data_IF_893112750266
#
_entry.id   IF_893112750266
#
_cell.length_a   1.000
_cell.length_b   1.000
_cell.length_c   1.000
_cell.angle_alpha   90.00
_cell.angle_beta   90.00
_cell.angle_gamma   90.00
#
_symmetry.space_group_name_H-M   'P 1'
#
loop_
_entity.id
_entity.type
_entity.pdbx_description
1 polymer ?
#
# COMPACT_ATOMS: atom_id res chain seq x y z
N UNK A 1 -11.99 13.58 -17.80
CA UNK A 1 -11.14 12.30 -18.17
C UNK A 1 -12.11 11.10 -17.11
N UNK A 2 -12.17 9.62 -17.89
CA UNK A 2 -12.95 8.94 -17.05
C UNK A 2 -12.19 8.13 -15.92
N UNK A 3 -13.12 7.89 -14.76
CA UNK A 3 -12.23 7.49 -13.52
C UNK A 3 -11.61 6.03 -13.92
N UNK A 4 -10.64 5.44 -13.43
CA UNK A 4 -10.00 4.39 -13.72
C UNK A 4 -10.40 3.36 -12.31
N UNK A 5 -11.30 2.33 -12.83
CA UNK A 5 -12.12 1.22 -11.77
C UNK A 5 -11.19 0.97 -10.40
N UNK A 6 -11.82 0.51 -9.24
CA UNK A 6 -11.02 0.49 -8.21
C UNK A 6 -9.74 -0.89 -8.33
N UNK A 7 -10.34 -1.78 -8.71
CA UNK A 7 -9.79 -3.29 -9.46
C UNK A 7 -8.32 -3.40 -9.92
N UNK A 8 -8.84 -2.27 -10.86
CA UNK A 8 -7.61 -2.05 -11.84
C UNK A 8 -6.57 -1.36 -10.87
N UNK A 9 -6.88 -0.02 -10.06
CA UNK A 9 -5.70 0.68 -9.11
C UNK A 9 -4.82 -0.45 -8.18
N UNK A 10 -6.06 -1.22 -8.01
CA UNK A 10 -5.63 -2.37 -6.83
C UNK A 10 -4.54 -3.38 -7.50
N UNK A 11 -4.89 -4.21 -8.43
CA UNK A 11 -3.76 -4.68 -9.15
C UNK A 11 -2.54 -3.88 -9.41
N UNK A 12 -2.25 -2.68 -9.74
CA UNK A 12 -1.62 -1.92 -10.13
C UNK A 12 -0.76 -1.87 -8.83
N UNK A 13 -1.43 -1.29 -7.61
CA UNK A 13 -0.92 -1.11 -6.06
C UNK A 13 -0.10 -2.32 -5.94
N UNK A 14 -0.39 -3.65 -5.92
CA UNK A 14 -0.09 -4.71 -6.05
C UNK A 14 1.09 -5.11 -6.96
N UNK A 15 1.13 -4.85 -7.49
CA UNK A 15 2.33 -4.57 -8.85
C UNK A 15 3.37 -3.72 -7.64
N UNK A 16 3.39 -2.51 -7.71
CA UNK A 16 4.20 -1.90 -7.13
C UNK A 16 4.79 -1.92 -5.84
N UNK A 17 3.79 -2.51 -5.31
CA UNK A 17 3.70 -2.75 -3.58
C UNK A 17 4.96 -4.48 -3.72
N UNK A 18 4.79 -5.46 -4.44
CA UNK A 18 5.68 -6.57 -4.74
C UNK A 18 7.18 -5.78 -5.25
N UNK A 19 6.96 -5.29 -5.98
CA UNK A 19 8.72 -4.55 -6.88
C UNK A 19 9.05 -4.08 -5.23
N UNK A 20 8.43 -3.10 -5.11
CA UNK A 20 9.17 -2.76 -3.92
C UNK A 20 9.82 -3.02 -2.35
N UNK A 21 8.63 -3.99 -2.29
CA UNK A 21 8.68 -4.76 -0.69
C UNK A 21 10.13 -5.82 -0.99
N UNK A 22 10.34 -5.99 -2.45
CA UNK A 22 11.58 -6.94 -2.93
C UNK A 22 12.80 -6.83 -2.04
N UNK A 23 12.84 -5.37 -1.76
CA UNK A 23 13.91 -4.46 -1.55
C UNK A 23 13.87 -4.37 0.09
N UNK A 24 13.21 -5.03 0.59
CA UNK A 24 12.95 -4.67 2.58
C UNK A 24 12.82 -6.21 2.96
N UNK A 25 13.21 -5.82 4.16
CA UNK A 25 13.24 -6.88 4.94
C UNK A 25 11.45 -7.67 5.50
N UNK A 26 10.75 -8.05 5.31
CA UNK A 26 9.77 -8.71 5.38
C UNK A 26 9.73 -9.94 6.00
N UNK A 27 9.97 -10.31 7.39
CA UNK A 27 9.79 -11.09 8.22
C UNK A 27 8.35 -12.25 8.11
N UNK A 28 8.54 -13.05 7.94
CA UNK A 28 7.19 -14.59 8.03
C UNK A 28 6.05 -13.83 9.27
N UNK A 29 6.98 -13.47 10.42
CA UNK A 29 5.62 -12.90 11.72
C UNK A 29 4.82 -11.97 10.69
N UNK A 30 5.82 -10.73 10.28
CA UNK A 30 5.21 -9.74 10.02
C UNK A 30 4.07 -10.11 8.89
N UNK A 31 4.43 -10.76 7.53
CA UNK A 31 4.02 -10.93 6.68
C UNK A 31 2.70 -11.99 7.00
N UNK A 32 2.30 -13.02 7.97
CA UNK A 32 1.11 -13.32 8.20
C UNK A 32 0.43 -12.57 9.06
N UNK A 33 0.62 -11.41 9.29
CA UNK A 33 -0.69 -9.94 9.95
C UNK A 33 -0.46 -9.17 9.02
N UNK A 34 0.13 -9.22 7.71
CA UNK A 34 -0.64 -7.73 6.90
C UNK A 34 -1.95 -8.01 6.61
N UNK A 35 -2.48 -6.76 6.52
CA UNK A 35 -3.75 -6.32 5.96
C UNK A 35 -3.42 -5.28 5.14
N UNK A 36 -4.63 -5.69 4.19
CA UNK A 36 -4.54 -4.23 3.04
C UNK A 36 -5.78 -3.20 3.09
N UNK A 37 -5.58 -1.82 3.08
CA UNK A 37 -6.95 -1.31 2.94
C UNK A 37 -6.59 -0.18 2.22
N UNK A 38 -7.71 0.60 1.90
CA UNK A 38 -7.99 1.79 0.19
C UNK A 38 -8.21 2.54 1.38
N UNK A 39 -7.57 4.04 1.04
CA UNK A 39 -8.22 5.01 1.44
C UNK A 39 -8.48 6.24 0.37
N UNK A 40 -9.58 6.73 0.44
CA UNK A 40 -10.38 8.11 -0.30
C UNK A 40 -9.82 9.32 -0.20
N UNK A 41 -8.88 9.97 -0.88
CA UNK A 41 -7.89 11.34 -0.61
C UNK A 41 -8.61 12.17 -1.88
N UNK A 42 -9.70 12.34 -1.53
CA UNK A 42 -10.49 13.23 -3.23
C UNK A 42 -10.20 12.63 -4.38
N UNK A 43 -9.15 12.76 -5.21
CA UNK A 43 -8.83 12.62 -6.50
C UNK A 43 -7.97 11.10 -6.57
N UNK A 44 -7.47 10.19 -5.25
CA UNK A 44 -6.45 9.69 -5.33
C UNK A 44 -7.30 8.53 -4.91
N UNK A 45 -6.32 7.62 -4.87
CA UNK A 45 -6.85 6.29 -3.77
C UNK A 45 -5.54 5.68 -3.44
N UNK A 46 -5.28 5.76 -1.74
CA UNK A 46 -4.30 5.57 -1.08
C UNK A 46 -4.20 4.03 -0.69
N UNK A 47 -3.71 3.28 -1.67
CA UNK A 47 -3.69 1.58 -0.85
C UNK A 47 -2.44 1.55 0.36
N UNK A 48 -3.08 1.03 1.72
CA UNK A 48 -1.70 0.73 2.28
C UNK A 48 -1.96 -0.59 3.01
N UNK A 49 -1.16 -1.00 3.08
CA UNK A 49 -0.38 -2.34 3.72
C UNK A 49 -0.37 -2.23 5.34
N UNK A 50 -1.06 -3.12 6.48
CA UNK A 50 -0.43 -2.41 7.33
C UNK A 50 -0.62 -3.51 8.54
N UNK A 51 -0.36 -3.59 9.29
CA UNK A 51 -0.31 -4.34 10.69
C UNK A 51 -1.56 -4.24 11.66
N UNK A 52 -2.61 -5.01 11.57
CA UNK A 52 -3.69 -4.19 12.40
C UNK A 52 -3.69 -4.69 14.04
N UNK A 53 -3.83 -3.43 15.05
CA UNK A 53 -3.94 -4.07 16.18
C UNK A 53 -5.26 -3.60 16.79
N UNK A 54 -5.33 -4.16 18.08
CA UNK A 54 -6.45 -3.92 18.89
C UNK A 54 -7.60 -2.47 18.53
N UNK A 55 -6.17 -1.59 18.24
CA UNK A 55 -6.83 0.01 18.70
C UNK A 55 -6.16 0.18 16.77
N UNK A 56 -7.07 1.26 16.47
CA UNK A 56 -6.68 1.56 14.81
C UNK A 56 -6.37 2.60 14.97
N UNK A 57 -5.59 3.21 16.31
CA UNK A 57 -4.25 4.15 16.10
C UNK A 57 -3.02 3.23 16.67
N UNK A 58 -2.83 2.08 16.57
CA UNK A 58 -2.01 1.55 17.46
C UNK A 58 -1.45 0.75 16.18
N UNK A 59 -2.56 0.62 14.97
CA UNK A 59 -1.93 0.30 13.77
C UNK A 59 -0.58 0.47 13.09
N UNK A 60 -0.03 -0.22 12.69
CA UNK A 60 1.23 0.12 12.44
C UNK A 60 1.58 -0.08 10.64
N UNK A 61 1.63 0.95 10.14
CA UNK A 61 1.83 1.07 8.36
C UNK A 61 3.20 0.60 8.35
N UNK A 62 2.76 -0.13 6.83
CA UNK A 62 4.02 -0.83 6.29
C UNK A 62 4.20 -0.22 4.92
N UNK A 63 3.32 -0.26 4.13
CA UNK A 63 3.37 0.61 2.66
C UNK A 63 2.52 1.53 2.56
N UNK A 64 2.66 2.78 2.28
CA UNK A 64 1.43 3.26 1.26
C UNK A 64 1.67 3.74 0.07
N UNK A 65 1.03 3.22 -0.89
CA UNK A 65 0.80 3.56 -2.67
C UNK A 65 -0.16 4.40 -2.84
N UNK A 66 0.11 5.47 -3.32
CA UNK A 66 -1.06 6.79 -3.51
C UNK A 66 -1.36 6.87 -4.98
N UNK A 67 -2.40 6.59 -5.41
CA UNK A 67 -2.52 6.16 -7.01
C UNK A 67 -3.79 7.16 -7.45
N UNK A 68 -3.66 8.09 -8.88
CA UNK A 68 -4.49 8.60 -9.15
C UNK A 68 -5.79 8.39 -9.99
N UNK A 69 -6.96 8.48 -9.71
CA UNK A 69 -7.54 7.89 -10.27
C UNK A 69 -8.31 8.18 -11.82
N UNK A 70 -7.75 9.30 -12.31
CA UNK A 70 -8.21 9.45 -13.86
C UNK A 70 -6.53 8.93 -14.25
N UNK A 71 -5.08 9.39 -13.90
CA UNK A 71 -4.27 8.72 -14.91
C UNK A 71 -3.29 7.47 -14.44
N UNK A 72 -4.27 6.81 -13.42
CA UNK A 72 -3.64 5.12 -13.08
C UNK A 72 -2.08 5.09 -12.54
N UNK A 73 -1.27 6.83 -12.60
CA UNK A 73 -0.15 7.00 -12.37
C UNK A 73 -0.31 6.61 -10.52
N UNK A 74 1.13 5.54 -10.16
CA UNK A 74 1.33 5.54 -8.52
C UNK A 74 2.62 5.59 -8.22
N UNK A 75 2.64 6.16 -7.08
CA UNK A 75 4.02 5.88 -6.54
C UNK A 75 3.63 5.88 -4.82
N UNK A 76 5.05 5.32 -4.32
CA UNK A 76 5.12 4.98 -2.57
C UNK A 76 5.28 5.96 -2.15
N UNK A 77 4.39 6.18 -0.89
CA UNK A 77 4.57 7.82 -0.59
C UNK A 77 4.97 7.74 0.91
N UNK A 78 5.44 6.02 1.62
CA UNK A 78 5.38 5.79 2.98
C UNK A 78 6.31 3.92 2.71
N UNK A 79 6.89 3.42 3.45
CA UNK A 79 7.82 2.18 3.65
C UNK A 79 8.31 2.33 5.04
N UNK A 80 7.44 1.51 5.71
CA UNK A 80 7.92 1.49 6.88
C UNK A 80 9.19 0.11 7.95
N UNK A 81 9.43 -0.32 6.44
CA UNK A 81 10.33 -1.24 6.77
C UNK A 81 12.12 -0.76 6.30
N UNK A 82 13.10 -1.88 7.26
CA UNK A 82 14.13 -1.63 6.84
C UNK A 82 14.61 -2.12 5.53
N UNK A 83 15.67 -1.16 4.35
CA UNK A 83 16.13 -1.93 3.00
C UNK A 83 17.75 -3.42 3.70
N UNK A 84 16.90 -3.83 2.64
CA UNK A 84 17.98 -5.16 2.48
C UNK A 84 19.38 -4.64 2.16
N UNK A 85 20.46 -4.91 2.89
CA UNK A 85 21.99 -3.97 2.33
C UNK A 85 22.37 -4.76 1.58
#
# INVERSE_FOLDING_TARGET
MKKIPLDILEQKAKEISRKTLGDYILPDNIFSQLASGVIIDGDDRVFVLFIPKERAKDTIDILRIRMNIYSGEGFVEYIGLERKK
#
